data_IF_783747916294
#
_entry.id   IF_783747916294
#
_cell.length_a   1.000
_cell.length_b   1.000
_cell.length_c   1.000
_cell.angle_alpha   90.00
_cell.angle_beta   90.00
_cell.angle_gamma   90.00
#
_symmetry.space_group_name_H-M   'P 1'
#
loop_
_entity.id
_entity.type
_entity.pdbx_description
1 polymer ?
#
# COMPACT_ATOMS: atom_id res chain seq x y z
N UNK A 1 -19.12 -14.83 11.25
CA UNK A 1 -20.43 -14.80 11.46
C UNK A 1 -20.25 -15.90 13.03
N UNK A 2 -19.86 -16.74 12.50
CA UNK A 2 -19.77 -17.95 13.85
C UNK A 2 -19.29 -17.37 15.16
N UNK A 3 -18.33 -16.75 15.01
CA UNK A 3 -16.98 -16.48 16.37
C UNK A 3 -18.26 -14.77 16.87
N UNK A 4 -18.53 -13.88 15.60
CA UNK A 4 -19.23 -13.04 16.26
C UNK A 4 -20.49 -12.72 16.70
N UNK A 5 -21.29 -13.87 16.43
CA UNK A 5 -22.22 -14.13 17.07
C UNK A 5 -22.63 -15.01 18.20
N UNK A 6 -21.35 -15.82 18.83
CA UNK A 6 -21.25 -16.34 20.07
C UNK A 6 -19.99 -15.65 21.08
N UNK A 7 -19.35 -14.83 20.59
CA UNK A 7 -18.40 -14.04 21.20
C UNK A 7 -18.33 -12.49 21.30
N UNK A 8 -19.32 -12.18 20.46
CA UNK A 8 -19.73 -10.52 20.42
C UNK A 8 -18.88 -9.82 20.23
N UNK A 9 -18.84 -8.37 20.35
CA UNK A 9 -17.67 -7.63 20.07
C UNK A 9 -16.30 -7.64 20.80
N UNK A 10 -16.36 -8.38 21.98
CA UNK A 10 -14.84 -9.20 22.07
C UNK A 10 -13.86 -10.07 21.45
N UNK A 11 -14.63 -10.70 21.16
CA UNK A 11 -14.39 -12.14 20.13
C UNK A 11 -14.10 -11.00 19.00
N UNK A 12 -15.00 -10.69 18.59
CA UNK A 12 -14.65 -9.57 17.02
C UNK A 12 -13.33 -8.78 16.89
N UNK A 13 -12.91 -8.15 18.26
CA UNK A 13 -11.77 -7.41 18.70
C UNK A 13 -10.48 -8.08 18.35
N UNK A 14 -10.48 -9.48 18.52
CA UNK A 14 -9.41 -10.15 19.02
C UNK A 14 -9.45 -11.13 18.15
N UNK A 15 -10.42 -11.09 16.98
CA UNK A 15 -9.96 -11.52 15.32
C UNK A 15 -9.72 -10.72 14.94
N UNK A 16 -10.30 -9.61 14.49
CA UNK A 16 -9.49 -8.21 13.77
C UNK A 16 -8.08 -8.00 14.43
N UNK A 17 -7.44 -8.23 15.80
CA UNK A 17 -6.26 -8.02 15.68
C UNK A 17 -5.50 -9.48 15.46
N UNK A 18 -5.81 -10.72 15.20
CA UNK A 18 -5.34 -11.79 14.95
C UNK A 18 -5.10 -11.21 13.02
N UNK A 19 -6.16 -11.22 12.67
CA UNK A 19 -6.37 -11.05 10.98
C UNK A 19 -5.52 -9.82 10.80
N UNK A 20 -5.21 -9.12 11.46
CA UNK A 20 -4.46 -7.84 10.81
C UNK A 20 -2.82 -8.22 10.73
N UNK A 21 -2.89 -8.63 12.46
CA UNK A 21 -1.03 -9.72 12.48
C UNK A 21 -0.98 -10.23 11.76
N UNK A 22 -1.73 -11.10 10.64
CA UNK A 22 -1.41 -12.12 9.70
C UNK A 22 -1.58 -11.49 8.80
N UNK A 23 -1.79 -10.39 8.59
CA UNK A 23 -2.21 -9.74 7.03
C UNK A 23 -0.98 -8.93 6.82
N UNK A 24 -0.20 -8.34 8.22
CA UNK A 24 0.94 -7.74 8.32
C UNK A 24 2.32 -8.64 7.50
N UNK A 25 2.37 -9.90 8.28
CA UNK A 25 2.98 -11.01 8.11
C UNK A 25 3.15 -10.98 6.60
N UNK A 26 2.54 -11.13 6.05
CA UNK A 26 1.91 -11.91 4.71
C UNK A 26 2.42 -10.72 3.92
N UNK A 27 2.12 -8.69 4.16
CA UNK A 27 2.62 -7.97 3.58
C UNK A 27 4.04 -7.59 3.59
N UNK A 28 4.75 -8.13 4.67
CA UNK A 28 6.21 -8.17 4.60
C UNK A 28 6.86 -9.19 3.80
N UNK A 29 6.04 -10.76 4.00
CA UNK A 29 6.03 -11.61 3.53
C UNK A 29 6.60 -10.99 1.37
N UNK A 30 5.57 -10.64 1.19
CA UNK A 30 5.89 -10.26 -0.35
C UNK A 30 6.64 -9.58 -0.55
N UNK A 31 6.85 -8.58 0.23
CA UNK A 31 7.60 -7.00 -0.34
C UNK A 31 9.20 -7.50 0.29
N UNK A 32 9.41 -8.95 0.46
CA UNK A 32 10.78 -9.29 0.93
C UNK A 32 11.15 -10.29 -0.68
N UNK A 33 10.24 -10.78 -0.91
CA UNK A 33 10.10 -12.31 -1.84
C UNK A 33 10.70 -11.11 -3.23
N UNK A 34 10.13 -10.24 -3.23
CA UNK A 34 10.32 -9.22 -4.34
C UNK A 34 11.88 -8.67 -4.55
N UNK A 35 12.08 -8.06 -3.10
CA UNK A 35 13.14 -7.67 -3.10
C UNK A 35 14.17 -8.83 -3.20
N UNK A 36 13.78 -10.16 -2.81
CA UNK A 36 15.07 -11.19 -2.93
C UNK A 36 14.83 -11.93 -4.23
N UNK A 37 13.94 -11.71 -4.93
CA UNK A 37 14.50 -12.22 -6.40
C UNK A 37 15.29 -12.02 -7.06
N UNK A 38 15.97 -12.75 -8.05
CA UNK A 38 16.69 -12.92 -8.58
C UNK A 38 17.07 -11.18 -9.41
N UNK A 39 15.72 -11.20 -10.07
CA UNK A 39 14.85 -10.20 -11.15
C UNK A 39 15.63 -8.62 -10.38
N UNK A 40 15.16 -8.51 -9.60
CA UNK A 40 15.34 -7.30 -8.38
C UNK A 40 16.79 -6.95 -7.77
N UNK A 41 17.11 -8.58 -7.20
CA UNK A 41 18.38 -8.01 -7.04
C UNK A 41 18.87 -7.02 -6.03
N UNK A 42 17.92 -7.11 -4.57
CA UNK A 42 18.22 -6.93 -2.98
C UNK A 42 17.15 -4.89 -3.48
N UNK A 43 17.56 -4.00 -2.79
CA UNK A 43 17.37 -2.88 -2.45
C UNK A 43 18.40 -2.02 -3.03
N UNK A 44 19.75 -2.31 -3.34
CA UNK A 44 20.59 -1.77 -4.28
C UNK A 44 19.92 -1.94 -6.32
N UNK A 45 19.99 -3.12 -6.20
CA UNK A 45 19.31 -3.57 -7.37
C UNK A 45 18.20 -2.90 -7.79
N UNK A 46 17.12 -2.97 -7.18
CA UNK A 46 15.56 -2.11 -7.20
C UNK A 46 16.51 -0.57 -7.49
N UNK A 47 17.00 0.01 -6.96
CA UNK A 47 17.28 1.09 -7.01
C UNK A 47 17.69 1.28 -8.74
N UNK A 48 19.14 1.05 -8.92
CA UNK A 48 19.72 0.45 -9.84
C UNK A 48 18.69 0.46 -10.87
N UNK A 49 17.94 -0.56 -11.32
CA UNK A 49 17.01 -0.48 -12.11
C UNK A 49 16.11 0.60 -12.41
N UNK A 50 15.58 1.13 -11.20
CA UNK A 50 14.71 2.27 -11.43
C UNK A 50 15.26 3.10 -11.80
N UNK A 51 16.47 4.07 -11.96
CA UNK A 51 16.86 5.07 -12.05
C UNK A 51 17.01 4.93 -13.64
N UNK A 52 17.54 3.09 -14.04
CA UNK A 52 17.64 3.52 -15.19
C UNK A 52 16.07 3.55 -16.17
N UNK A 53 15.36 3.17 -15.42
CA UNK A 53 14.02 3.27 -16.23
C UNK A 53 13.43 4.62 -16.28
N UNK A 54 14.04 5.22 -15.26
CA UNK A 54 13.63 6.86 -14.79
C UNK A 54 14.71 7.96 -16.15
N UNK A 55 14.92 7.24 -16.63
CA UNK A 55 16.14 8.05 -17.63
C UNK A 55 15.21 7.94 -19.35
N UNK A 56 14.57 6.58 -19.36
CA UNK A 56 13.88 6.61 -20.83
C UNK A 56 12.36 6.27 -20.87
N UNK A 57 11.75 6.19 -19.57
CA UNK A 57 10.33 6.24 -18.86
C UNK A 57 9.63 7.56 -18.47
N UNK A 58 9.32 8.39 -19.34
CA UNK A 58 8.33 9.75 -18.81
C UNK A 58 6.94 9.67 -18.44
N UNK A 59 6.48 9.98 -17.38
CA UNK A 59 5.22 9.63 -16.51
C UNK A 59 4.74 11.35 -16.68
N UNK A 60 3.28 11.75 -17.91
CA UNK A 60 2.77 13.03 -17.55
C UNK A 60 2.66 14.12 -16.62
N UNK A 61 3.09 15.26 -16.17
CA UNK A 61 2.44 15.64 -14.74
C UNK A 61 3.43 15.26 -13.56
N UNK A 62 4.16 14.39 -13.88
CA UNK A 62 5.58 14.34 -12.77
C UNK A 62 6.44 15.14 -13.21
N UNK A 63 7.15 15.95 -11.89
CA UNK A 63 8.46 16.75 -12.15
C UNK A 63 9.69 15.98 -13.09
N UNK A 64 9.82 17.03 -13.68
CA UNK A 64 10.50 16.35 -15.38
C UNK A 64 10.56 15.10 -16.02
N UNK A 65 9.15 14.77 -15.70
CA UNK A 65 8.35 13.33 -16.06
C UNK A 65 9.08 12.35 -15.36
N UNK A 66 9.66 12.28 -14.48
CA UNK A 66 10.69 11.31 -13.82
C UNK A 66 9.85 10.77 -12.88
N UNK A 67 10.60 9.60 -13.02
CA UNK A 67 9.24 7.80 -12.19
C UNK A 67 9.37 8.20 -10.69
N UNK A 68 10.76 8.40 -10.04
CA UNK A 68 11.33 8.70 -9.13
C UNK A 68 11.03 9.97 -8.22
N UNK A 69 10.28 10.89 -8.78
CA UNK A 69 9.91 11.98 -8.36
C UNK A 69 8.74 12.31 -7.21
N UNK A 70 9.23 12.67 -6.16
CA UNK A 70 8.02 13.00 -5.18
C UNK A 70 7.21 14.19 -5.90
N UNK A 71 7.25 15.05 -6.51
CA UNK A 71 6.59 16.02 -7.09
C UNK A 71 5.75 15.59 -8.14
N UNK A 72 4.79 15.18 -8.02
CA UNK A 72 3.81 14.60 -9.20
C UNK A 72 2.64 15.75 -8.72
N UNK A 73 1.81 16.49 -9.92
CA UNK A 73 0.42 17.29 -9.48
C UNK A 73 -0.25 16.28 -9.08
N UNK A 74 -0.59 14.83 -9.79
CA UNK A 74 -1.63 13.65 -9.97
C UNK A 74 -1.69 13.34 -8.36
N UNK A 75 -0.53 12.68 -7.92
CA UNK A 75 -0.19 12.72 -6.72
C UNK A 75 -0.50 13.57 -5.66
N UNK A 76 -0.57 14.60 -5.55
CA UNK A 76 -0.93 15.99 -4.84
C UNK A 76 -2.71 16.24 -5.05
N UNK A 77 -3.34 15.84 -6.01
CA UNK A 77 -4.44 15.95 -6.15
C UNK A 77 -5.42 14.52 -5.56
N UNK A 78 -4.27 13.76 -5.89
CA UNK A 78 -5.07 12.43 -5.30
C UNK A 78 -4.62 12.09 -3.73
N UNK A 79 -3.69 12.78 -3.05
CA UNK A 79 -3.64 12.72 -1.74
C UNK A 79 -4.88 13.83 -1.11
N UNK A 80 -5.28 14.79 -1.77
CA UNK A 80 -6.24 15.72 -1.17
C UNK A 80 -7.58 14.68 -1.04
N UNK A 81 -7.79 14.54 -2.01
CA UNK A 81 -9.39 13.78 -2.33
C UNK A 81 -9.49 12.88 -1.75
N UNK A 82 -8.22 11.83 -1.47
CA UNK A 82 -7.79 10.18 -0.48
C UNK A 82 -8.14 11.06 1.19
N UNK A 83 -7.47 12.31 1.46
CA UNK A 83 -7.52 12.44 2.60
C UNK A 83 -8.73 13.02 2.97
N UNK A 84 -9.66 13.84 2.13
CA UNK A 84 -11.16 14.21 2.25
C UNK A 84 -11.75 13.01 2.40
N UNK A 85 -11.63 11.89 1.79
CA UNK A 85 -12.79 10.44 1.61
C UNK A 85 -12.12 10.00 3.28
N UNK A 86 -11.00 9.67 3.42
CA UNK A 86 -10.83 8.98 4.37
C UNK A 86 -10.58 9.72 5.61
N UNK A 87 -11.25 10.81 5.91
CA UNK A 87 -11.84 11.88 7.03
C UNK A 87 -13.37 11.54 7.30
N UNK A 88 -14.06 11.83 6.00
CA UNK A 88 -15.58 11.14 6.13
C UNK A 88 -15.79 9.97 6.38
N UNK A 89 -14.65 8.65 5.93
CA UNK A 89 -14.77 7.91 5.91
C UNK A 89 -14.72 7.22 8.13
N UNK A 90 -13.76 7.83 8.14
CA UNK A 90 -13.50 8.34 9.91
C UNK A 90 -14.27 8.21 10.53
N UNK A 91 -15.19 9.43 10.17
CA UNK A 91 -16.07 10.14 11.05
C UNK A 91 -17.08 9.39 11.30
N UNK A 92 -17.64 9.10 9.81
CA UNK A 92 -18.87 8.74 9.42
C UNK A 92 -19.06 7.17 9.95
N UNK A 93 -18.15 6.35 10.01
CA UNK A 93 -17.51 4.66 10.18
C UNK A 93 -17.99 4.41 11.80
N UNK A 94 -19.30 3.88 12.06
CA UNK A 94 -19.67 3.61 13.53
C UNK A 94 -18.78 2.51 14.09
N UNK A 95 -18.14 1.52 12.74
CA UNK A 95 -17.17 0.78 13.53
C UNK A 95 -15.75 1.32 14.52
N UNK A 96 -15.90 2.15 13.95
CA UNK A 96 -14.49 3.45 14.93
C UNK A 96 -15.41 3.70 15.93
N UNK A 97 -16.36 4.05 16.16
CA UNK A 97 -16.76 4.62 17.00
C UNK A 97 -17.11 3.83 18.42
N UNK A 98 -17.71 2.42 17.50
CA UNK A 98 -18.26 1.43 18.95
C UNK A 98 -16.51 0.71 19.17
N UNK A 99 -15.44 0.94 18.66
CA UNK A 99 -14.07 0.95 19.22
C UNK A 99 -13.79 2.14 20.12
N UNK A 100 -13.63 3.24 20.13
CA UNK A 100 -13.57 3.94 20.36
C UNK A 100 -14.10 4.08 22.02
N UNK A 101 -15.62 4.24 21.74
CA UNK A 101 -16.11 4.10 23.18
C UNK A 101 -16.15 2.69 24.17
N UNK A 102 -15.93 1.59 23.59
CA UNK A 102 -15.54 0.60 24.36
C UNK A 102 -14.02 0.52 25.08
N UNK A 103 -13.40 1.25 24.78
CA UNK A 103 -11.92 1.83 25.57
C UNK A 103 -11.76 2.91 26.16
N UNK A 104 -11.05 2.62 27.30
CA UNK A 104 -10.58 4.03 27.87
C UNK A 104 -9.46 5.13 27.18
N UNK A 105 -10.11 6.56 27.60
CA UNK A 105 -9.34 7.44 26.30
C UNK A 105 -7.81 7.22 26.82
N UNK A 106 -7.28 6.60 28.17
CA UNK A 106 -5.55 6.42 28.57
C UNK A 106 -5.07 5.22 27.65
N UNK A 107 -6.11 4.31 27.03
CA UNK A 107 -5.92 3.67 26.49
C UNK A 107 -5.78 4.03 24.49
N UNK A 108 -6.96 4.68 24.14
CA UNK A 108 -7.56 5.04 22.74
C UNK A 108 -6.65 6.12 22.01
N UNK A 109 -5.99 7.68 22.87
CA UNK A 109 -5.34 8.30 22.33
C UNK A 109 -3.85 8.06 21.82
N UNK A 110 -3.44 7.28 23.13
CA UNK A 110 -1.68 6.85 22.52
C UNK A 110 -2.01 5.95 21.30
N UNK A 111 -2.85 4.94 21.38
CA UNK A 111 -2.95 4.27 20.75
C UNK A 111 -3.30 4.29 18.62
N UNK A 112 -4.09 5.63 18.72
CA UNK A 112 -4.28 6.10 17.66
C UNK A 112 -3.20 7.37 17.40
N UNK A 113 -2.12 7.63 17.94
CA UNK A 113 -1.21 8.38 18.08
C UNK A 113 0.13 7.41 17.15
N UNK A 114 0.11 6.38 18.20
CA UNK A 114 1.11 5.51 17.58
C UNK A 114 0.65 5.03 16.20
N UNK A 115 -0.51 4.49 16.17
CA UNK A 115 -0.94 4.02 14.54
C UNK A 115 -0.73 4.94 13.35
N UNK A 116 -1.43 6.13 13.69
CA UNK A 116 -0.87 6.80 12.97
C UNK A 116 0.72 7.31 12.27
N UNK A 117 1.58 7.01 13.12
CA UNK A 117 3.35 7.48 12.84
C UNK A 117 3.11 6.02 12.12
N UNK A 118 2.77 4.93 12.51
CA UNK A 118 3.13 3.60 11.78
C UNK A 118 2.67 2.56 10.43
N UNK A 119 1.16 3.68 10.48
CA UNK A 119 0.42 3.31 9.22
C UNK A 119 1.09 3.43 7.59
N UNK A 120 2.31 4.75 7.89
CA UNK A 120 3.18 4.13 6.67
C UNK A 120 3.78 2.83 6.04
N UNK A 121 3.57 2.07 7.27
CA UNK A 121 4.28 0.66 7.12
C UNK A 121 3.54 -0.30 6.06
N UNK A 122 2.53 0.12 6.11
CA UNK A 122 1.83 -1.52 5.03
C UNK A 122 1.62 -1.01 3.75
N UNK A 123 1.53 0.51 3.26
CA UNK A 123 1.30 1.03 1.73
C UNK A 123 2.32 1.28 1.46
N UNK A 124 3.32 1.96 1.89
CA UNK A 124 4.60 2.48 1.74
C UNK A 124 5.48 1.09 0.82
N UNK A 125 6.03 0.30 1.68
CA UNK A 125 6.61 -0.72 1.54
C UNK A 125 5.71 -1.19 -0.45
N UNK A 126 5.00 -1.55 -0.27
CA UNK A 126 3.99 -2.09 -1.35
C UNK A 126 3.86 -0.83 -2.31
N UNK A 127 3.84 -0.17 -2.40
CA UNK A 127 4.06 1.14 -3.07
C UNK A 127 5.22 1.36 -4.21
N UNK A 128 6.47 1.13 -3.37
CA UNK A 128 7.63 1.26 -3.58
C UNK A 128 8.57 0.55 -4.17
N UNK A 129 8.07 -0.47 -3.14
CA UNK A 129 8.89 -2.21 -3.99
C UNK A 129 8.39 -2.68 -4.70
N UNK A 130 7.11 -3.07 -4.59
CA UNK A 130 5.94 -3.86 -5.92
C UNK A 130 5.95 -3.15 -6.77
N UNK A 131 5.09 -1.85 -6.88
CA UNK A 131 4.82 -1.02 -7.54
C UNK A 131 6.18 -0.47 -8.37
N UNK A 132 7.28 -0.06 -7.82
CA UNK A 132 8.75 0.42 -8.51
C UNK A 132 9.40 -1.02 -9.21
N UNK A 133 9.55 -1.94 -9.08
CA UNK A 133 9.85 -3.03 -9.31
C UNK A 133 8.73 -3.41 -10.87
N UNK A 134 7.85 -3.57 -11.14
CA UNK A 134 6.75 -3.30 -12.09
C UNK A 134 7.50 -2.77 -13.15
N UNK A 135 7.88 -1.30 -12.91
CA UNK A 135 8.18 -0.64 -14.01
C UNK A 135 9.41 -0.95 -15.41
N UNK A 136 10.29 -1.54 -14.26
CA UNK A 136 11.10 -2.54 -14.94
C UNK A 136 11.01 -4.55 -15.21
N UNK A 137 10.31 -4.39 -14.60
CA UNK A 137 9.93 -5.60 -14.96
C UNK A 137 8.56 -6.30 -15.82
N UNK A 138 7.90 -5.32 -16.55
CA UNK A 138 7.08 -5.44 -17.41
C UNK A 138 7.80 -5.49 -18.73
N UNK A 139 8.98 -5.20 -18.70
CA UNK A 139 9.98 -5.62 -19.84
C UNK A 139 10.47 -6.68 -20.03
N UNK A 140 10.10 -7.62 -18.75
CA UNK A 140 11.19 -8.64 -18.54
C UNK A 140 10.72 -9.93 -19.11
N UNK A 141 11.05 -10.98 -19.81
CA UNK A 141 10.19 -12.09 -20.17
C UNK A 141 10.20 -13.14 -19.01
N UNK A 142 10.06 -12.56 -17.96
CA UNK A 142 9.33 -13.33 -16.66
C UNK A 142 8.14 -13.01 -16.27
N UNK A 143 7.36 -11.84 -17.16
CA UNK A 143 6.66 -11.22 -16.59
C UNK A 143 5.38 -11.38 -17.06
N UNK A 144 4.08 -11.57 -16.41
CA UNK A 144 3.02 -12.13 -17.02
C UNK A 144 2.25 -11.71 -18.34
N UNK A 145 2.48 -10.42 -18.43
CA UNK A 145 1.90 -9.98 -19.96
C UNK A 145 3.09 -9.59 -20.94
N UNK A 146 4.40 -10.18 -20.79
CA UNK A 146 5.58 -9.97 -21.56
C UNK A 146 5.27 -10.87 -22.93
N UNK A 147 5.28 -9.88 -24.24
CA UNK A 147 6.41 -9.19 -24.51
C UNK A 147 5.16 -7.63 -24.77
N UNK A 148 3.87 -7.58 -24.49
CA UNK A 148 2.45 -6.56 -24.34
C UNK A 148 2.79 -5.61 -23.17
N UNK A 149 2.67 -4.65 -22.72
CA UNK A 149 2.80 -3.68 -21.92
C UNK A 149 1.32 -4.13 -21.41
N UNK A 150 0.91 -3.59 -20.02
CA UNK A 150 -0.71 -3.74 -19.99
C UNK A 150 -1.55 -2.46 -20.31
N UNK A 151 -2.59 -2.74 -21.05
CA UNK A 151 -3.66 -1.70 -21.64
C UNK A 151 -4.18 -0.89 -20.51
N UNK A 152 -5.04 -0.14 -20.54
CA UNK A 152 -5.61 1.31 -19.60
C UNK A 152 -6.56 -0.22 -18.85
N UNK A 153 -7.32 -0.55 -19.44
CA UNK A 153 -8.22 -1.26 -18.87
C UNK A 153 -7.46 -2.12 -17.70
N UNK A 154 -7.05 -2.98 -18.04
CA UNK A 154 -6.04 -3.66 -17.15
C UNK A 154 -5.50 -3.03 -15.64
N UNK A 155 -4.95 -1.40 -16.01
CA UNK A 155 -4.80 -0.88 -14.80
C UNK A 155 -5.20 -0.62 -14.19
N UNK A 156 -6.66 0.18 -14.81
CA UNK A 156 -7.77 0.96 -14.13
C UNK A 156 -8.90 -0.13 -13.32
N UNK A 157 -8.40 -1.89 -14.19
CA UNK A 157 -8.92 -2.54 -13.25
C UNK A 157 -8.01 -3.08 -11.67
N UNK A 158 -6.88 -2.64 -11.62
CA UNK A 158 -6.04 -2.52 -10.47
C UNK A 158 -4.91 -3.24 -10.55
N UNK A 159 -4.71 -3.65 -11.77
CA UNK A 159 -3.55 -4.07 -12.01
C UNK A 159 -2.42 -3.71 -11.97
N UNK A 160 -0.83 -3.95 -11.08
CA UNK A 160 -0.20 -2.91 -10.30
C UNK A 160 0.64 -2.62 -11.44
N UNK A 161 0.84 -1.31 -11.66
CA UNK A 161 1.38 -0.83 -12.53
C UNK A 161 1.96 1.35 -12.21
#
# INVERSE_FOLDING_TARGET
>A
LLYTVVGGLKATFLTDFIHTTILLLVLCYLNTAVLTSEQVGGLSGLWEKLVDVAATKHIEGNYEGSIITGKSQGAVIFGLVLTCGNFGLTVMDSAFWQKTFSASPRATVPAYLLTAFFIFSNVWPLGTIAGGASHFLESDPSFPTYPRKMNDFEIASGFVL
#
